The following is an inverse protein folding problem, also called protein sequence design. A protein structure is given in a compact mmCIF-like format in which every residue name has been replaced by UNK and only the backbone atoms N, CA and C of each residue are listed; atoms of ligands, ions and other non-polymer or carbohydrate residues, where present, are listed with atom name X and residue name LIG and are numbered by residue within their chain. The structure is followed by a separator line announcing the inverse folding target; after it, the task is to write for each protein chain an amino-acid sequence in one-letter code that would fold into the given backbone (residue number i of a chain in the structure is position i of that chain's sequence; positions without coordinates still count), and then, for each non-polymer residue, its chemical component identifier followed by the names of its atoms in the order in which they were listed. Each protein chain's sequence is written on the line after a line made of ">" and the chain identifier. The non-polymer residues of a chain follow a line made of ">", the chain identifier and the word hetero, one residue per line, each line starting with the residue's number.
data_IF_226539735482
#
_entry.id   IF_226539735482
#
_cell.length_a   1.000
_cell.length_b   1.000
_cell.length_c   1.000
_cell.angle_alpha   90.00
_cell.angle_beta   90.00
_cell.angle_gamma   90.00
#
_symmetry.space_group_name_H-M   'P 1'
#
loop_
_entity.id
_entity.type
_entity.pdbx_description
1 polymer ?
#
# COMPACT_ATOMS: atom_id res chain seq x y z
N UNK A 1 8.26 6.31 -2.63
CA UNK A 1 7.05 6.67 -3.08
C UNK A 1 7.15 6.31 -4.69
N UNK A 2 7.35 4.82 -4.75
CA UNK A 2 7.71 4.35 -5.76
C UNK A 2 6.64 4.50 -6.84
N UNK A 3 5.63 4.58 -6.37
CA UNK A 3 3.87 4.74 -7.69
C UNK A 3 3.84 6.08 -7.65
N UNK A 4 4.36 7.36 -7.38
CA UNK A 4 3.94 8.77 -7.94
C UNK A 4 4.66 9.46 -9.05
N UNK A 5 3.75 9.70 -9.51
CA UNK A 5 3.68 10.08 -10.89
C UNK A 5 4.06 9.23 -12.24
N UNK A 6 3.75 7.25 -11.48
CA UNK A 6 4.09 6.86 -12.55
C UNK A 6 3.32 6.28 -13.47
N UNK A 7 3.09 5.83 -14.60
CA UNK A 7 1.84 5.29 -14.88
C UNK A 7 1.66 4.18 -15.20
N UNK A 8 0.47 3.54 -15.85
CA UNK A 8 -0.01 2.16 -15.39
C UNK A 8 1.03 1.06 -15.80
N UNK A 9 1.43 1.09 -17.27
CA UNK A 9 2.57 0.48 -17.39
C UNK A 9 3.63 0.16 -16.35
N UNK A 10 4.56 1.46 -15.87
CA UNK A 10 5.79 0.89 -15.44
C UNK A 10 5.03 0.74 -14.08
N UNK A 11 3.98 1.10 -13.22
CA UNK A 11 4.15 0.59 -12.33
C UNK A 11 3.74 -1.01 -12.32
N UNK A 12 3.24 -1.74 -13.41
CA UNK A 12 3.51 -3.31 -13.18
C UNK A 12 4.89 -3.78 -13.43
N UNK A 13 5.60 -2.93 -13.85
CA UNK A 13 7.57 -3.18 -13.80
C UNK A 13 7.77 -2.54 -12.12
N UNK A 14 7.46 -1.82 -11.61
CA UNK A 14 7.71 -1.79 -10.91
C UNK A 14 7.29 -3.32 -9.47
N UNK A 15 6.25 -3.19 -9.79
CA UNK A 15 5.57 -4.39 -8.50
C UNK A 15 6.64 -5.57 -9.38
N UNK A 16 6.85 -5.84 -10.48
CA UNK A 16 7.65 -6.78 -10.70
C UNK A 16 9.26 -7.33 -10.08
N UNK A 17 9.70 -5.96 -9.93
CA UNK A 17 10.96 -5.94 -9.40
C UNK A 17 10.81 -6.24 -7.94
N UNK A 18 9.83 -4.99 -7.10
CA UNK A 18 9.04 -5.71 -5.69
C UNK A 18 9.59 -7.09 -5.34
N UNK A 19 8.27 -8.04 -6.01
CA UNK A 19 8.49 -9.09 -6.00
C UNK A 19 9.28 -9.87 -6.17
N UNK A 20 10.40 -9.76 -7.34
CA UNK A 20 11.53 -10.14 -7.23
C UNK A 20 12.61 -9.96 -6.05
N UNK A 21 12.57 -9.09 -5.32
CA UNK A 21 13.33 -8.38 -4.52
C UNK A 21 13.23 -9.42 -3.38
N UNK A 22 11.66 -9.27 -2.86
CA UNK A 22 11.12 -9.89 -1.89
C UNK A 22 11.30 -11.72 -1.95
N UNK A 23 10.96 -11.98 -3.43
CA UNK A 23 11.53 -13.82 -3.40
C UNK A 23 12.57 -14.42 -3.04
N UNK A 24 13.78 -12.95 -3.07
CA UNK A 24 15.05 -13.71 -2.74
C UNK A 24 15.31 -13.28 -1.12
N UNK A 25 14.22 -13.37 -0.04
CA UNK A 25 14.15 -13.29 1.26
C UNK A 25 14.74 -11.52 1.61
N UNK A 26 14.50 -10.57 0.98
CA UNK A 26 14.30 -9.41 1.26
C UNK A 26 13.53 -9.27 2.19
N UNK A 27 13.59 -7.93 2.82
CA UNK A 27 12.79 -7.18 3.47
C UNK A 27 12.49 -6.15 2.48
N UNK A 28 11.27 -5.55 2.51
CA UNK A 28 10.78 -4.40 1.75
C UNK A 28 10.06 -3.24 2.38
N UNK A 29 10.67 -1.86 2.63
CA UNK A 29 9.61 -1.03 3.16
C UNK A 29 9.08 0.10 2.43
N UNK A 30 8.21 0.46 1.98
CA UNK A 30 7.48 1.26 1.37
C UNK A 30 7.19 2.46 1.66
N UNK A 31 6.94 3.60 1.41
CA UNK A 31 5.96 4.70 1.81
C UNK A 31 5.48 4.93 0.47
N UNK A 32 4.64 5.31 0.74
CA UNK A 32 3.45 5.80 -0.57
C UNK A 32 2.70 6.10 -0.40
N UNK A 33 1.46 7.46 -1.01
CA UNK A 33 0.15 7.79 -0.62
C UNK A 33 -1.09 6.68 -1.80
N UNK A 34 -0.46 6.63 -2.68
CA UNK A 34 -1.15 5.63 -3.49
C UNK A 34 -1.61 4.43 -2.92
N UNK A 35 -2.95 3.95 -2.18
CA UNK A 35 -2.95 3.08 -1.46
C UNK A 35 -3.33 2.40 -2.44
N UNK A 36 -3.68 2.36 -3.31
CA UNK A 36 -4.47 1.17 -3.84
C UNK A 36 -2.97 0.24 -4.42
N UNK A 37 -2.09 0.83 -5.06
CA UNK A 37 -0.86 -0.13 -6.03
C UNK A 37 -0.15 -0.50 -4.35
N UNK A 38 0.01 0.40 -3.06
CA UNK A 38 0.39 -0.37 -2.41
C UNK A 38 -0.14 -1.03 -1.47
N UNK A 39 -1.75 -1.27 -1.21
CA UNK A 39 -2.07 -2.40 -0.50
C UNK A 39 -2.02 -3.85 -1.50
N UNK A 40 -1.99 -3.39 -2.90
CA UNK A 40 -1.94 -4.74 -3.30
C UNK A 40 -0.54 -5.55 -3.92
N UNK A 41 0.53 -4.88 -3.25
CA UNK A 41 1.66 -5.82 -2.84
C UNK A 41 2.28 -5.79 -1.56
N UNK A 42 2.09 -5.26 -0.68
CA UNK A 42 2.39 -5.32 0.72
C UNK A 42 1.71 -6.23 1.48
N UNK A 43 2.78 -6.93 2.59
CA UNK A 43 2.15 -8.05 3.76
C UNK A 43 1.69 -7.46 4.42
N UNK A 44 2.07 -6.26 4.53
CA UNK A 44 1.74 -5.53 6.11
C UNK A 44 1.55 -3.50 5.66
N UNK A 45 0.49 -3.23 6.40
CA UNK A 45 0.33 -1.61 6.35
C UNK A 45 0.37 -1.42 7.41
N UNK A 46 0.82 0.20 7.18
CA UNK A 46 0.55 1.04 8.39
C UNK A 46 0.10 2.35 8.15
N UNK A 47 -1.31 3.01 8.39
CA UNK A 47 -1.41 4.63 8.24
C UNK A 47 -1.13 5.22 9.05
N UNK A 48 -0.52 6.07 8.61
CA UNK A 48 0.24 7.19 9.10
C UNK A 48 -0.31 8.68 9.31
N UNK A 49 -0.32 8.90 10.38
CA UNK A 49 -1.39 10.59 10.92
C UNK A 49 -0.86 11.22 11.95
N UNK A 50 -0.38 12.60 11.60
CA UNK A 50 0.31 13.14 12.33
C UNK A 50 1.99 12.72 13.38
N UNK A 51 2.47 11.61 12.43
CA UNK A 51 3.42 11.30 12.70
C UNK A 51 3.16 9.96 13.84
N UNK A 52 2.05 9.80 13.60
CA UNK A 52 1.58 8.83 14.78
C UNK A 52 0.89 7.30 13.62
N UNK A 53 1.49 6.60 13.86
CA UNK A 53 0.47 5.23 13.62
C UNK A 53 -0.62 4.83 14.39
N UNK A 54 -1.61 5.01 13.17
CA UNK A 54 -3.32 5.32 13.31
C UNK A 54 -3.85 4.16 13.43
N UNK A 55 -3.10 3.08 12.02
CA UNK A 55 -3.81 1.88 12.03
C UNK A 55 -2.70 0.92 11.50
N UNK A 56 -2.79 -0.61 11.46
CA UNK A 56 -1.85 -1.14 11.07
C UNK A 56 -2.56 -2.73 10.75
N UNK A 57 -2.37 -3.10 9.82
CA UNK A 57 -2.74 -4.86 9.37
C UNK A 57 -2.26 -5.32 8.11
N UNK A 58 -3.28 -6.30 7.86
CA UNK A 58 -3.02 -6.57 6.67
C UNK A 58 -3.89 -5.65 5.59
N UNK A 59 -3.37 -5.70 3.81
CA UNK A 59 -4.32 -5.16 2.78
C UNK A 59 -5.67 -5.39 2.87
N UNK A 60 -6.04 -6.41 3.59
CA UNK A 60 -7.75 -6.73 3.73
C UNK A 60 -8.37 -5.86 4.90
N UNK A 61 -7.50 -6.41 5.97
CA UNK A 61 -8.24 -5.40 7.30
C UNK A 61 -7.75 -3.84 7.54
N UNK A 62 -6.72 -3.22 6.70
CA UNK A 62 -7.13 -2.00 6.39
C UNK A 62 -8.13 -1.48 5.63
N UNK A 63 -8.41 -1.82 4.43
CA UNK A 63 -9.84 -2.15 3.12
C UNK A 63 -10.90 -2.38 3.55
N UNK A 64 -11.42 -2.90 4.88
CA UNK A 64 -12.11 -3.33 5.02
C UNK A 64 -12.96 -2.38 6.38
N UNK A 65 -11.17 -1.76 6.94
CA UNK A 65 -11.45 -1.11 8.51
C UNK A 65 -12.46 0.56 8.24
N UNK A 66 -13.40 0.12 9.22
CA UNK A 66 -14.54 1.45 9.00
C UNK A 66 -13.72 2.89 9.02
N UNK A 67 -12.55 3.21 9.91
CA UNK A 67 -11.93 4.22 10.54
C UNK A 67 -11.04 4.82 8.92
N UNK A 68 -10.63 3.66 8.13
CA UNK A 68 -9.79 3.80 7.11
C UNK A 68 -10.35 3.78 5.87
N UNK A 69 -11.68 3.51 6.07
CA UNK A 69 -13.11 4.08 4.64
C UNK A 69 -13.23 5.38 4.85
N UNK A 70 -14.09 5.83 6.14
CA UNK A 70 -13.99 6.87 6.23
C UNK A 70 -13.69 8.14 5.45
N UNK A 71 -12.09 7.57 6.16
CA UNK A 71 -10.75 9.26 6.49
C UNK A 71 -10.13 8.97 5.20
N UNK A 72 -9.26 8.18 4.66
CA UNK A 72 -8.50 7.58 4.02
C UNK A 72 -9.11 7.04 2.52
N UNK A 73 -9.89 6.00 2.43
CA UNK A 73 -9.86 4.86 1.43
C UNK A 73 -11.16 5.61 0.25
N UNK A 74 -12.51 6.20 1.14
CA UNK A 74 -13.52 6.09 0.65
C UNK A 74 -14.41 5.06 0.49
N UNK A 75 -15.80 5.30 0.83
CA UNK A 75 -16.78 4.12 0.77
C UNK A 75 -16.68 3.24 -0.49
N UNK A 76 -16.02 3.75 -2.01
CA UNK A 76 -16.15 3.07 -3.19
C UNK A 76 -14.78 2.46 -3.51
N UNK A 77 -13.69 1.93 -1.99
CA UNK A 77 -12.81 1.63 -2.31
C UNK A 77 -12.54 0.30 -2.49
N UNK A 78 -12.19 -0.42 -3.05
CA UNK A 78 -11.97 -1.71 -3.83
C UNK A 78 -10.20 -2.20 -3.57
N UNK A 79 -9.58 -3.25 -3.20
CA UNK A 79 -8.42 -3.84 -3.54
C UNK A 79 -8.31 -4.16 -5.20
#
# INVERSE_FOLDING_TARGET
>A
EPFAGVDPIAVADIHQIILHVKNRGIGILITDHNVRETLGIVDKAYILSSGKILLEGTPDEIANDPIAREHYLGDNFRL
#
